data_IF_087259034995
#
_entry.id   IF_087259034995
#
_cell.length_a   1.000
_cell.length_b   1.000
_cell.length_c   1.000
_cell.angle_alpha   90.00
_cell.angle_beta   90.00
_cell.angle_gamma   90.00
#
_symmetry.space_group_name_H-M   'P 1'
#
loop_
_entity.id
_entity.type
_entity.pdbx_description
1 polymer ?
#
# COMPACT_ATOMS: atom_id res chain seq x y z
N UNK A 1 8.29 1.29 7.12
CA UNK A 1 9.79 1.17 7.32
C UNK A 1 10.05 0.58 8.49
N UNK A 2 9.70 1.15 9.82
CA UNK A 2 10.23 0.21 11.20
C UNK A 2 9.82 -0.92 11.09
N UNK A 3 8.17 -1.16 10.83
CA UNK A 3 7.65 -2.45 11.22
C UNK A 3 8.00 -3.54 10.03
N UNK A 4 8.98 -3.07 8.70
CA UNK A 4 9.75 -3.78 7.49
C UNK A 4 8.51 -3.56 6.42
N UNK A 5 7.76 -3.20 6.28
CA UNK A 5 6.80 -2.86 5.63
C UNK A 5 6.89 -2.33 4.53
N UNK A 6 7.30 -3.24 3.07
CA UNK A 6 8.30 -2.58 2.28
C UNK A 6 7.39 -1.36 1.25
N UNK A 7 8.14 -0.12 1.15
CA UNK A 7 8.24 1.43 0.73
C UNK A 7 8.80 1.60 -1.09
N UNK A 8 8.35 2.10 -1.82
CA UNK A 8 9.07 2.79 -2.98
C UNK A 8 10.23 3.04 -2.85
N UNK A 9 10.93 2.43 -3.46
CA UNK A 9 12.24 3.41 -3.23
C UNK A 9 12.08 4.91 -3.89
N UNK A 10 12.83 6.17 -2.88
CA UNK A 10 12.56 7.08 -3.22
C UNK A 10 13.83 8.18 -2.34
N UNK A 11 13.32 8.94 -2.11
CA UNK A 11 14.03 10.30 -1.26
C UNK A 11 13.78 10.06 -0.03
N UNK A 12 14.74 9.67 0.92
CA UNK A 12 14.38 9.92 2.47
C UNK A 12 13.47 11.15 3.14
N UNK A 13 12.57 11.90 2.43
CA UNK A 13 11.84 13.18 2.95
C UNK A 13 11.57 13.91 1.62
N UNK A 14 11.48 15.49 2.00
CA UNK A 14 11.51 16.55 0.85
C UNK A 14 12.68 16.65 0.01
N UNK A 15 12.29 17.30 -1.15
CA UNK A 15 13.44 17.51 -1.95
C UNK A 15 13.74 18.82 -1.26
N UNK A 16 15.52 19.13 -1.46
CA UNK A 16 16.28 20.67 -0.72
C UNK A 16 16.27 21.15 -2.21
N UNK A 17 16.50 22.55 -2.44
CA UNK A 17 17.47 23.17 -3.04
C UNK A 17 18.41 22.75 -3.80
N UNK A 18 18.77 21.66 -2.79
CA UNK A 18 20.30 21.14 -3.61
C UNK A 18 19.86 19.76 -4.92
N UNK A 19 20.29 21.20 -6.08
CA UNK A 19 20.02 20.34 -7.56
C UNK A 19 20.72 18.85 -7.62
N UNK A 20 21.63 19.28 -7.19
CA UNK A 20 23.06 18.17 -7.36
C UNK A 20 22.41 16.52 -6.47
N UNK A 21 22.11 17.00 -5.38
CA UNK A 21 21.78 15.87 -4.13
C UNK A 21 20.34 15.62 -5.01
N UNK A 22 19.41 16.40 -5.28
CA UNK A 22 18.18 15.81 -6.13
C UNK A 22 18.23 14.54 -7.18
N UNK A 23 19.50 15.16 -8.24
CA UNK A 23 20.03 14.39 -9.31
C UNK A 23 20.56 12.88 -9.01
N UNK A 24 21.41 13.09 -7.93
CA UNK A 24 22.10 12.00 -7.32
C UNK A 24 20.90 10.97 -7.07
N UNK A 25 19.94 11.52 -5.58
CA UNK A 25 18.69 10.64 -5.58
C UNK A 25 18.03 9.63 -6.63
N UNK A 26 17.83 10.67 -7.60
CA UNK A 26 17.23 10.33 -8.96
C UNK A 26 18.24 9.02 -9.49
N UNK A 27 19.46 9.14 -9.94
CA UNK A 27 20.49 8.58 -10.40
C UNK A 27 20.18 7.25 -9.70
N UNK A 28 20.19 7.16 -8.03
CA UNK A 28 20.22 5.94 -6.74
C UNK A 28 19.11 5.21 -7.17
N UNK A 29 18.00 5.96 -7.28
CA UNK A 29 16.62 4.86 -7.38
C UNK A 29 16.35 4.55 -9.09
N UNK A 30 17.29 5.02 -9.94
CA UNK A 30 16.94 4.62 -11.18
C UNK A 30 15.66 4.93 -12.18
N UNK A 31 16.04 5.70 -13.28
CA UNK A 31 14.55 6.10 -14.05
C UNK A 31 14.13 4.80 -14.64
N UNK A 32 12.60 5.12 -14.86
CA UNK A 32 11.78 6.21 -14.60
C UNK A 32 11.52 6.74 -13.01
N UNK A 33 11.53 7.66 -12.53
CA UNK A 33 11.19 8.37 -11.23
C UNK A 33 9.88 8.78 -11.58
N UNK A 34 8.73 9.46 -10.19
CA UNK A 34 8.10 10.20 -10.09
C UNK A 34 8.68 11.50 -9.35
N UNK A 35 7.81 12.39 -9.48
CA UNK A 35 8.19 13.61 -8.77
C UNK A 35 6.25 13.67 -7.80
N UNK A 36 6.01 13.68 -6.61
CA UNK A 36 5.36 13.86 -6.11
C UNK A 36 4.98 15.15 -5.12
N UNK A 37 3.84 16.01 -4.73
CA UNK A 37 3.89 16.61 -3.81
C UNK A 37 3.40 15.66 -2.36
N UNK A 38 3.68 16.43 -1.23
CA UNK A 38 3.34 15.82 -0.23
C UNK A 38 2.31 15.87 0.32
N UNK A 39 1.58 17.41 0.04
CA UNK A 39 -0.25 17.36 0.58
C UNK A 39 -0.77 16.76 -0.96
N UNK A 40 -0.45 16.10 -1.91
CA UNK A 40 -1.46 15.87 -3.17
C UNK A 40 -1.95 14.62 -2.45
N UNK A 41 -2.68 13.93 -3.43
CA UNK A 41 -3.70 12.95 -3.64
C UNK A 41 -4.64 12.78 -4.71
N UNK A 42 -4.90 11.49 -4.64
CA UNK A 42 -6.18 11.38 -6.01
C UNK A 42 -4.98 11.51 -7.36
N UNK A 43 -3.94 10.90 -7.26
CA UNK A 43 -3.72 11.50 -8.53
C UNK A 43 -3.08 12.64 -8.98
N UNK A 44 -3.16 13.93 -8.29
CA UNK A 44 -3.06 15.03 -8.20
C UNK A 44 -1.54 15.44 -7.41
N UNK A 45 -1.00 16.32 -8.96
CA UNK A 45 0.26 16.81 -7.89
C UNK A 45 2.11 15.85 -8.22
N UNK A 46 1.72 14.79 -9.60
CA UNK A 46 2.42 14.29 -9.67
C UNK A 46 2.78 14.34 -10.88
N UNK A 47 4.22 14.19 -11.28
CA UNK A 47 4.85 14.09 -12.57
C UNK A 47 5.77 12.72 -12.90
N UNK A 48 5.45 12.10 -14.04
CA UNK A 48 6.35 11.12 -14.44
C UNK A 48 7.63 11.89 -14.65
N UNK A 49 9.21 11.42 -14.60
CA UNK A 49 10.30 11.57 -15.35
C UNK A 49 10.78 11.02 -15.48
N UNK A 50 11.24 10.44 -17.32
CA UNK A 50 11.59 9.71 -17.64
C UNK A 50 12.99 9.58 -17.60
N UNK A 51 14.09 10.62 -17.77
CA UNK A 51 15.68 11.11 -17.77
C UNK A 51 15.79 12.22 -17.02
N UNK A 52 17.10 12.29 -16.85
CA UNK A 52 17.55 13.16 -16.58
C UNK A 52 17.79 14.83 -16.75
N UNK A 53 17.69 14.78 -17.49
CA UNK A 53 17.46 16.17 -18.36
C UNK A 53 16.19 16.83 -18.03
N UNK A 54 15.01 15.95 -18.09
CA UNK A 54 13.41 16.74 -17.68
C UNK A 54 13.69 16.86 -16.10
N UNK A 55 14.47 16.77 -15.04
CA UNK A 55 14.03 15.82 -13.54
C UNK A 55 14.00 17.76 -12.67
N UNK A 56 15.09 18.25 -13.25
CA UNK A 56 14.87 19.87 -12.65
C UNK A 56 13.63 20.45 -12.88
N UNK A 57 13.51 20.55 -14.44
CA UNK A 57 11.81 21.37 -14.93
C UNK A 57 10.78 20.68 -14.09
N UNK A 58 11.13 19.36 -14.37
CA UNK A 58 9.82 18.90 -13.20
C UNK A 58 9.12 18.82 -11.74
N UNK A 59 10.73 18.88 -11.31
CA UNK A 59 10.39 18.90 -9.73
C UNK A 59 10.00 20.71 -9.76
N UNK A 60 10.56 21.60 -10.45
CA UNK A 60 10.55 22.84 -10.41
C UNK A 60 8.62 22.92 -10.69
N UNK A 61 7.88 22.90 -11.67
CA UNK A 61 6.87 22.41 -12.29
C UNK A 61 5.80 21.97 -11.18
N UNK A 62 6.57 21.08 -10.85
CA UNK A 62 5.63 20.52 -9.88
C UNK A 62 5.12 21.32 -8.28
N UNK A 63 6.05 21.51 -7.77
CA UNK A 63 6.17 22.74 -6.54
C UNK A 63 5.63 23.79 -6.60
N UNK A 64 5.65 24.01 -8.03
CA UNK A 64 4.59 25.57 -8.39
C UNK A 64 2.87 24.76 -8.53
N UNK A 65 2.80 24.07 -9.20
CA UNK A 65 1.09 23.45 -9.16
C UNK A 65 0.58 22.77 -7.66
N UNK A 66 1.86 22.53 -7.13
CA UNK A 66 1.67 22.15 -5.25
C UNK A 66 1.08 22.96 -4.89
N UNK A 67 2.12 23.96 -5.21
CA UNK A 67 1.58 25.57 -4.08
C UNK A 67 0.37 25.88 -4.41
N UNK A 68 0.33 26.14 -5.27
CA UNK A 68 -1.31 26.86 -5.94
C UNK A 68 -2.46 25.87 -5.81
N UNK A 69 -2.29 24.65 -5.81
CA UNK A 69 -3.17 23.44 -5.54
C UNK A 69 -3.58 23.12 -4.04
N UNK A 70 -2.35 23.35 -3.08
CA UNK A 70 -2.37 22.58 -1.73
C UNK A 70 -1.71 23.77 -0.78
N UNK A 71 -1.63 24.83 -1.17
CA UNK A 71 -0.97 25.49 -0.16
C UNK A 71 0.55 25.30 0.05
N UNK A 72 1.15 24.00 -0.65
CA UNK A 72 2.61 23.49 -0.12
C UNK A 72 3.89 22.90 -1.72
N UNK A 73 4.95 23.56 -1.26
CA UNK A 73 5.28 23.11 -3.05
C UNK A 73 6.49 21.91 -2.41
N UNK A 74 6.08 21.46 -1.01
CA UNK A 74 7.18 20.37 -1.04
C UNK A 74 6.74 19.12 -1.58
N UNK A 75 8.06 18.29 -2.27
CA UNK A 75 7.84 17.55 -3.14
C UNK A 75 8.77 16.49 -2.59
N UNK A 76 8.71 15.39 -3.27
CA UNK A 76 9.79 14.07 -2.86
C UNK A 76 9.81 12.71 -4.27
N UNK A 77 10.78 12.48 -4.24
CA UNK A 77 10.35 11.63 -5.76
C UNK A 77 10.51 9.65 -4.71
N UNK A 78 10.25 9.10 -6.17
CA UNK A 78 9.99 7.82 -5.90
C UNK A 78 10.24 6.86 -7.16
N UNK A 79 10.54 5.84 -7.37
CA UNK A 79 10.38 4.98 -8.58
C UNK A 79 9.36 5.09 -8.71
N UNK A 80 9.32 5.29 -9.97
CA UNK A 80 7.68 4.96 -10.96
C UNK A 80 7.43 3.58 -11.78
N UNK A 81 6.21 2.78 -11.32
CA UNK A 81 6.36 1.30 -11.36
C UNK A 81 5.66 1.89 -12.77
N UNK A 82 6.02 0.74 -13.52
CA UNK A 82 6.06 0.96 -14.77
C UNK A 82 4.06 0.22 -15.08
N UNK A 83 4.05 -1.30 -14.75
CA UNK A 83 2.80 -2.04 -15.00
C UNK A 83 2.79 -2.48 -13.55
N UNK A 84 2.24 -1.84 -12.27
CA UNK A 84 2.27 -2.55 -10.85
C UNK A 84 0.44 -3.06 -11.16
N UNK A 85 0.27 -3.78 -10.67
CA UNK A 85 -0.67 -4.85 -9.84
C UNK A 85 -0.90 -4.16 -8.51
N UNK A 86 -2.32 -3.81 -8.45
CA UNK A 86 -2.89 -3.61 -7.31
C UNK A 86 -3.23 -4.73 -6.26
N UNK A 87 -2.28 -4.80 -5.39
CA UNK A 87 -2.68 -6.40 -4.20
C UNK A 87 -2.53 -5.85 -3.10
N UNK A 88 -3.43 -6.24 -1.90
CA UNK A 88 -3.70 -5.70 -0.82
C UNK A 88 -3.56 -6.83 0.29
N UNK A 89 -3.28 -6.34 1.60
CA UNK A 89 -3.62 -7.73 2.77
C UNK A 89 -4.33 -7.41 3.29
N UNK A 90 -5.62 -7.85 3.75
CA UNK A 90 -6.25 -7.77 4.49
C UNK A 90 -5.67 -8.08 6.04
N UNK A 91 -6.13 -7.74 7.02
CA UNK A 91 -6.04 -7.60 8.53
C UNK A 91 -6.73 -7.63 9.18
N UNK A 92 -6.44 -8.56 10.55
CA UNK A 92 -7.61 -8.19 11.65
C UNK A 92 -6.79 -7.80 13.28
N UNK A 93 -6.98 -7.44 13.87
CA UNK A 93 -6.57 -6.59 15.41
C UNK A 93 -7.52 -6.51 16.16
N UNK A 94 -6.98 -7.03 17.26
CA UNK A 94 -7.86 -6.56 18.85
C UNK A 94 -6.85 -5.38 19.64
N UNK A 95 -6.35 -4.92 19.26
CA UNK A 95 -5.64 -3.65 19.95
C UNK A 95 -4.87 -4.42 21.53
N UNK A 96 -4.80 -5.86 21.64
CA UNK A 96 -4.49 -6.20 22.80
C UNK A 96 -3.04 -7.01 22.90
N UNK A 97 -2.28 -6.76 21.18
CA UNK A 97 -1.15 -7.14 21.13
C UNK A 97 -1.57 -8.43 20.11
N UNK A 98 -2.77 -8.98 19.25
CA UNK A 98 -2.87 -9.76 18.87
C UNK A 98 -3.18 -9.05 16.89
N UNK A 99 -2.37 -9.91 16.19
CA UNK A 99 -3.33 -9.40 14.99
C UNK A 99 -2.79 -10.60 14.15
N UNK A 100 -3.41 -11.19 13.00
CA UNK A 100 -3.74 -11.79 12.04
C UNK A 100 -3.57 -11.17 10.51
N UNK A 101 -3.24 -11.88 9.65
CA UNK A 101 -3.79 -11.31 8.19
C UNK A 101 -4.91 -12.81 7.79
N UNK A 102 -5.39 -12.01 6.93
CA UNK A 102 -6.74 -13.50 5.66
C UNK A 102 -6.21 -13.24 4.37
N UNK A 103 -5.42 -13.25 4.04
CA UNK A 103 -4.55 -13.26 2.77
C UNK A 103 -4.46 -11.48 1.94
N UNK A 104 -5.09 -12.38 0.73
CA UNK A 104 -4.53 -11.08 -0.52
C UNK A 104 -5.52 -11.20 -1.08
N UNK A 105 -5.82 -10.12 -1.93
CA UNK A 105 -6.81 -9.50 -3.15
C UNK A 105 -5.70 -8.79 -4.07
N UNK A 106 -6.46 -9.06 -5.43
CA UNK A 106 -5.95 -8.34 -6.63
C UNK A 106 -6.94 -7.38 -7.15
N UNK A 107 -6.52 -6.11 -6.92
CA UNK A 107 -7.62 -5.53 -7.31
C UNK A 107 -7.30 -4.55 -8.39
N UNK A 108 -6.32 -5.03 -9.57
CA UNK A 108 -6.10 -4.06 -10.30
C UNK A 108 -7.18 -3.70 -11.27
N UNK A 109 -8.01 -4.62 -11.76
CA UNK A 109 -8.95 -3.80 -12.75
C UNK A 109 -9.61 -3.08 -12.33
N UNK A 110 -9.20 -1.72 -12.73
CA UNK A 110 -9.78 -0.39 -12.22
C UNK A 110 -9.98 0.50 -13.32
N UNK A 111 -10.81 1.59 -13.31
CA UNK A 111 -11.86 2.23 -13.72
C UNK A 111 -11.64 3.62 -13.27
N UNK A 112 -10.54 4.56 -14.03
CA UNK A 112 -10.31 5.51 -13.09
C UNK A 112 -9.58 5.96 -11.61
N UNK A 113 -9.04 5.01 -10.93
CA UNK A 113 -9.00 4.38 -10.04
C UNK A 113 -9.78 3.83 -8.74
N UNK A 114 -11.42 3.30 -9.76
CA UNK A 114 -11.84 2.84 -8.82
C UNK A 114 -11.54 1.21 -8.96
N UNK A 115 -11.82 0.71 -7.78
CA UNK A 115 -11.72 -1.43 -8.43
C UNK A 115 -12.66 -1.53 -8.97
N UNK A 116 -12.26 -2.53 -9.86
CA UNK A 116 -14.22 -2.74 -10.84
C UNK A 116 -14.32 -4.05 -10.71
N UNK A 117 -13.26 -5.16 -10.36
CA UNK A 117 -13.29 -6.72 -10.06
C UNK A 117 -12.20 -6.63 -9.36
N UNK A 118 -12.22 -7.36 -7.94
CA UNK A 118 -11.41 -7.99 -7.27
C UNK A 118 -11.23 -9.55 -7.16
N UNK A 119 -10.69 -10.14 -6.98
CA UNK A 119 -10.34 -11.71 -6.74
C UNK A 119 -9.44 -12.08 -5.78
N UNK A 120 -9.25 -12.93 -5.21
CA UNK A 120 -8.91 -13.65 -3.82
C UNK A 120 -8.69 -15.28 -3.57
N UNK A 121 -7.27 -15.88 -3.61
CA UNK A 121 -6.19 -15.29 -3.15
C UNK A 121 -5.62 -14.38 -4.79
N UNK A 122 -4.59 -13.32 -4.78
CA UNK A 122 -3.95 -12.69 -5.66
C UNK A 122 -3.24 -13.53 -6.75
N UNK A 123 -3.60 -13.86 -8.23
CA UNK A 123 -2.78 -14.94 -8.91
C UNK A 123 -1.26 -14.73 -9.05
N UNK A 124 -0.52 -15.59 -9.35
CA UNK A 124 0.75 -15.79 -9.64
C UNK A 124 1.89 -14.56 -8.72
N UNK A 125 1.35 -15.23 -7.50
CA UNK A 125 2.17 -14.37 -6.19
C UNK A 125 2.92 -15.24 -5.70
N UNK A 126 4.37 -15.41 -5.68
CA UNK A 126 4.76 -16.70 -4.86
C UNK A 126 4.61 -16.55 -3.37
N UNK A 127 4.66 -18.09 -3.22
CA UNK A 127 3.79 -17.66 -1.54
C UNK A 127 4.72 -17.22 -0.43
N UNK A 128 6.09 -17.34 -0.77
CA UNK A 128 7.14 -16.67 0.55
C UNK A 128 7.32 -15.37 0.35
N UNK A 129 7.07 -14.88 -1.17
CA UNK A 129 6.88 -13.59 -0.98
C UNK A 129 5.75 -12.77 -0.52
N UNK A 130 3.97 -13.69 -0.59
CA UNK A 130 2.69 -12.93 -0.04
C UNK A 130 3.05 -13.39 1.46
N UNK A 131 3.62 -14.01 1.69
CA UNK A 131 3.70 -14.44 3.21
C UNK A 131 4.50 -13.65 4.23
N UNK A 132 6.13 -12.96 3.29
CA UNK A 132 6.91 -12.01 3.82
C UNK A 132 6.22 -10.94 4.09
N UNK A 133 5.36 -10.01 3.43
CA UNK A 133 4.72 -8.63 3.04
C UNK A 133 3.72 -9.17 4.26
N UNK A 134 2.64 -10.18 4.28
CA UNK A 134 1.25 -10.42 4.91
C UNK A 134 2.23 -10.26 6.80
N UNK A 135 3.04 -11.34 6.85
CA UNK A 135 3.68 -10.86 8.46
C UNK A 135 4.34 -9.81 8.83
N UNK A 136 4.73 -8.74 7.62
CA UNK A 136 5.08 -7.25 8.23
C UNK A 136 4.06 -6.66 8.10
N UNK A 137 2.95 -7.07 7.68
CA UNK A 137 1.54 -5.99 7.96
C UNK A 137 1.21 -6.76 9.39
N UNK A 138 1.10 -7.91 9.65
CA UNK A 138 0.80 -7.81 11.27
C UNK A 138 1.70 -7.93 12.12
N UNK A 139 2.89 -7.60 11.70
CA UNK A 139 3.80 -6.96 12.97
C UNK A 139 3.48 -5.23 12.81
N UNK A 140 3.54 -4.94 11.88
CA UNK A 140 3.22 -3.42 11.61
C UNK A 140 1.81 -3.47 12.92
N UNK A 141 0.80 -3.74 12.37
CA UNK A 141 -0.32 -3.54 13.79
C UNK A 141 -0.71 -3.85 15.07
N UNK A 142 0.47 -5.11 15.44
CA UNK A 142 1.01 -5.28 16.52
C UNK A 142 1.90 -3.98 16.86
N UNK A 143 3.05 -3.20 16.71
CA UNK A 143 3.42 -2.44 16.98
C UNK A 143 2.75 -0.99 17.18
N UNK A 144 1.92 -1.16 16.37
CA UNK A 144 1.28 0.02 16.19
C UNK A 144 -0.10 -0.04 17.58
N UNK A 145 -0.20 -0.79 17.88
CA UNK A 145 -1.61 -1.47 18.86
C UNK A 145 -2.89 -1.29 17.99
N UNK A 146 -2.86 -1.59 16.59
CA UNK A 146 -3.78 -1.16 15.78
C UNK A 146 -5.23 -2.03 16.19
N UNK A 147 -6.52 -1.48 16.68
CA UNK A 147 -7.43 -2.20 16.34
C UNK A 147 -8.52 -2.27 15.52
N UNK A 148 -9.13 -3.43 14.78
CA UNK A 148 -9.74 -3.43 13.84
C UNK A 148 -10.03 -3.97 12.50
N UNK A 149 -10.68 -3.90 11.71
CA UNK A 149 -10.18 -4.85 10.45
C UNK A 149 -9.65 -3.55 9.92
N UNK A 150 -8.65 -3.60 9.05
CA UNK A 150 -7.79 -2.79 8.07
C UNK A 150 -7.28 -3.72 6.64
N UNK A 151 -6.61 -3.11 5.89
CA UNK A 151 -6.17 -3.63 4.78
C UNK A 151 -5.09 -2.79 4.35
N UNK A 152 -3.97 -3.58 4.26
CA UNK A 152 -2.55 -2.89 3.45
C UNK A 152 -2.65 -2.93 2.15
N UNK A 153 -2.71 -1.66 1.06
CA UNK A 153 -2.95 -1.66 -0.08
C UNK A 153 -1.31 -1.39 -0.94
N UNK A 154 -0.53 -2.65 -1.53
CA UNK A 154 0.13 -2.41 -2.37
C UNK A 154 0.06 -2.24 -3.94
N UNK A 155 1.45 -1.52 -4.42
CA UNK A 155 1.62 -1.76 -5.62
C UNK A 155 2.62 -3.04 -5.82
N UNK A 156 2.64 -3.80 -7.03
CA UNK A 156 3.00 -5.37 -6.99
C UNK A 156 3.90 -5.51 -8.48
N UNK A 157 4.92 -5.64 -8.10
CA UNK A 157 5.80 -5.38 -9.75
C UNK A 157 7.29 -5.87 -9.67
N UNK A 158 7.41 -7.03 -10.28
CA UNK A 158 8.79 -7.72 -10.66
C UNK A 158 9.43 -8.67 -9.14
N UNK A 159 8.24 -8.95 -8.26
CA UNK A 159 7.88 -9.85 -7.64
C UNK A 159 8.27 -8.90 -6.15
N UNK A 160 8.36 -7.75 -5.93
CA UNK A 160 8.20 -6.81 -5.16
C UNK A 160 6.94 -6.15 -5.29
N UNK A 161 6.89 -5.98 -3.62
CA UNK A 161 5.45 -5.38 -2.78
C UNK A 161 5.95 -3.87 -2.36
N UNK A 162 5.17 -2.51 -2.87
CA UNK A 162 5.27 -1.42 -2.13
C UNK A 162 4.16 -0.63 -1.80
N UNK A 163 4.30 -0.62 -0.66
CA UNK A 163 3.35 0.03 -0.17
C UNK A 163 2.43 1.19 -0.29
N UNK A 164 1.31 1.51 -0.54
CA UNK A 164 0.94 3.07 -0.89
C UNK A 164 0.11 3.45 0.26
N UNK A 165 -0.76 2.77 0.86
CA UNK A 165 -1.76 3.13 1.95
C UNK A 165 -2.25 1.95 2.84
N UNK A 166 -2.49 2.91 4.15
CA UNK A 166 -3.72 1.63 5.02
C UNK A 166 -4.85 2.36 5.07
N UNK A 167 -6.33 0.96 4.65
CA UNK A 167 -7.37 1.66 4.83
C UNK A 167 -7.96 0.94 6.52
N UNK A 168 -7.89 2.00 6.96
CA UNK A 168 -8.47 1.44 8.87
C UNK A 168 -9.71 1.63 8.62
N UNK A 169 -10.02 0.86 7.92
CA UNK A 169 -11.43 0.34 8.06
C UNK A 169 -12.10 -0.83 7.26
N UNK A 170 -12.71 -1.42 7.26
CA UNK A 170 -13.54 -2.51 5.92
C UNK A 170 -13.88 -1.90 4.57
N UNK A 171 -13.68 -3.24 3.95
CA UNK A 171 -13.73 -2.25 1.95
C UNK A 171 -14.47 -3.37 1.53
N UNK A 172 -15.02 -2.45 0.45
CA UNK A 172 -16.59 -3.16 0.30
C UNK A 172 -15.89 -4.90 -0.59
N UNK A 173 -14.67 -4.92 -1.15
CA UNK A 173 -13.99 -6.13 -1.53
C UNK A 173 -13.52 -6.52 -0.60
N UNK A 174 -14.16 -7.12 0.48
CA UNK A 174 -14.14 -7.77 1.91
C UNK A 174 -14.73 -9.81 1.74
N UNK A 175 -15.79 -9.74 0.71
CA UNK A 175 -16.31 -10.95 0.50
C UNK A 175 -15.59 -11.72 -0.12
N UNK A 176 -14.87 -11.39 -1.27
CA UNK A 176 -13.81 -12.02 -1.36
C UNK A 176 -12.89 -13.12 -0.63
N UNK A 177 -12.32 -11.90 0.44
CA UNK A 177 -11.73 -12.77 1.23
C UNK A 177 -12.52 -13.86 2.21
N UNK A 178 -13.74 -13.27 2.75
CA UNK A 178 -14.26 -14.04 3.43
C UNK A 178 -15.12 -15.63 2.86
N UNK A 179 -14.92 -15.74 1.35
CA UNK A 179 -15.52 -16.66 0.85
C UNK A 179 -14.14 -17.72 0.64
N UNK A 180 -13.07 -17.04 0.65
CA UNK A 180 -11.67 -18.33 0.74
C UNK A 180 -11.38 -18.41 2.25
N UNK A 181 -11.58 -17.83 3.14
CA UNK A 181 -11.12 -18.03 4.57
C UNK A 181 -12.18 -18.62 5.52
N UNK A 182 -13.68 -18.34 5.31
CA UNK A 182 -14.73 -18.41 5.84
C UNK A 182 -15.14 -17.71 7.29
N UNK A 183 -14.03 -16.74 7.57
CA UNK A 183 -14.08 -15.47 8.79
C UNK A 183 -15.00 -14.73 8.21
N UNK A 184 -16.00 -14.76 8.72
CA UNK A 184 -16.83 -12.77 9.21
C UNK A 184 -16.46 -12.08 9.49
N UNK A 185 -15.44 -11.17 8.49
CA UNK A 185 -14.96 -9.85 9.12
C UNK A 185 -15.51 -9.16 9.87
N UNK A 186 -16.59 -8.48 9.19
CA UNK A 186 -17.82 -7.78 10.42
C UNK A 186 -17.99 -8.47 11.68
N UNK A 187 -18.40 -9.67 11.56
CA UNK A 187 -18.17 -10.20 13.16
C UNK A 187 -17.54 -9.87 13.89
N UNK A 188 -16.12 -10.01 13.26
CA UNK A 188 -14.55 -9.86 13.48
C UNK A 188 -14.52 -8.56 14.51
N UNK A 189 -15.35 -7.44 13.49
CA UNK A 189 -15.30 -5.90 13.69
C UNK A 189 -15.76 -5.70 15.11
N UNK A 190 -17.34 -6.65 15.27
CA UNK A 190 -18.53 -6.11 16.29
C UNK A 190 -17.79 -6.77 17.66
N UNK A 191 -17.06 -7.81 17.67
CA UNK A 191 -15.77 -8.55 18.91
C UNK A 191 -15.16 -7.73 19.55
N UNK A 192 -14.36 -7.13 17.98
CA UNK A 192 -13.10 -6.38 18.56
C UNK A 192 -13.66 -5.13 19.42
N UNK A 193 -14.88 -4.44 18.65
CA UNK A 193 -15.25 -3.07 18.97
C UNK A 193 -15.88 -3.43 20.37
N UNK A 194 -16.14 -4.39 20.71
CA UNK A 194 -16.75 -4.88 22.15
C UNK A 194 -16.22 -5.06 23.26
N UNK A 195 -14.60 -5.05 22.90
CA UNK A 195 -13.46 -5.37 23.33
C UNK A 195 -12.85 -6.90 23.75
N UNK A 196 -13.59 -7.63 22.83
CA UNK A 196 -12.75 -8.96 22.70
C UNK A 196 -11.75 -9.49 22.14
N UNK A 197 -10.92 -10.43 22.45
CA UNK A 197 -9.47 -10.58 21.75
C UNK A 197 -10.08 -11.53 20.62
N UNK A 198 -8.87 -11.26 19.85
CA UNK A 198 -9.50 -12.37 18.13
C UNK A 198 -10.11 -14.01 18.44
N UNK A 199 -11.23 -13.94 17.65
CA UNK A 199 -11.51 -15.35 17.89
C UNK A 199 -11.01 -16.58 17.56
N UNK A 200 -9.80 -16.38 16.86
CA UNK A 200 -8.66 -17.28 16.47
C UNK A 200 -7.50 -16.88 16.02
N UNK A 201 -6.60 -17.73 15.85
CA UNK A 201 -5.32 -17.57 15.96
C UNK A 201 -5.18 -17.55 14.40
N UNK A 202 -3.48 -17.13 13.76
CA UNK A 202 -3.30 -17.05 12.26
C UNK A 202 -3.17 -18.99 12.16
N UNK A 203 -2.49 -19.69 12.89
CA UNK A 203 -2.72 -20.78 12.40
C UNK A 203 -3.95 -21.82 12.26
N UNK A 204 -4.93 -21.00 12.61
CA UNK A 204 -6.31 -21.52 12.06
C UNK A 204 -7.06 -20.82 10.63
N UNK A 205 -6.60 -20.56 10.35
CA UNK A 205 -7.19 -19.31 9.17
C UNK A 205 -6.47 -20.48 7.85
N UNK A 206 -7.67 -20.90 7.07
CA UNK A 206 -7.50 -21.49 6.19
C UNK A 206 -7.89 -21.21 4.74
N UNK A 207 -6.85 -21.42 3.67
CA UNK A 207 -7.42 -20.69 2.28
C UNK A 207 -7.73 -21.48 1.43
N UNK A 208 -9.23 -21.81 0.74
CA UNK A 208 -10.08 -22.35 -0.35
C UNK A 208 -10.71 -22.23 -1.52
N UNK A 209 -10.32 -22.51 -2.24
CA UNK A 209 -10.85 -22.56 -3.10
C UNK A 209 -10.09 -20.59 -4.04
N UNK A 210 -11.07 -19.88 -4.87
CA UNK A 210 -10.86 -18.77 -5.27
C UNK A 210 -12.22 -17.95 -6.20
N UNK A 211 -12.18 -16.69 -5.10
CA UNK A 211 -13.07 -16.02 -5.36
C UNK A 211 -13.08 -15.29 -5.80
N UNK A 212 -14.16 -14.57 -6.46
CA UNK A 212 -14.42 -12.80 -7.43
C UNK A 212 -15.56 -11.72 -6.76
N UNK A 213 -15.30 -11.12 -7.09
CA UNK A 213 -16.62 -10.14 -7.16
C UNK A 213 -16.50 -8.86 -8.26
#
# INVERSE_FOLDING_TARGET
KQAGVPTVPGSDGPLTEDTEHTLEVARRIGYPVIVKAAAGGGGRGMRVVHNEAALLTSVQVTQAEAAAAFGSDVVYLEKFLQKPRHVEIQVLADGLGNAIHLGDRDCSLQRRHQKVLEEAPAPDIPPQVRDAVAAACVKACIDLGYRGAGTFEFLYEDGGFYFIEMNTRIQVEHPVTEMITGVDIVKEQLLIASGQPLSFKQSEVQFRGHAFE
#
